data_IF_849488446216
#
_entry.id   IF_849488446216
#
_cell.length_a   1.000
_cell.length_b   1.000
_cell.length_c   1.000
_cell.angle_alpha   90.00
_cell.angle_beta   90.00
_cell.angle_gamma   90.00
#
_symmetry.space_group_name_H-M   'P 1'
#
loop_
_entity.id
_entity.type
_entity.pdbx_description
1 polymer ?
#
# COMPACT_ATOMS: atom_id res chain seq x y z
N UNK A 1 -39.25 81.35 4.15
CA UNK A 1 -37.93 81.07 4.57
C UNK A 1 -37.85 80.34 6.04
N UNK A 2 -37.98 79.01 5.40
CA UNK A 2 -37.88 77.89 6.65
C UNK A 2 -36.99 76.72 5.75
N UNK A 3 -35.76 76.15 6.70
CA UNK A 3 -35.08 75.53 6.16
C UNK A 3 -34.60 74.22 5.80
N UNK A 4 -34.93 73.88 4.26
CA UNK A 4 -35.23 72.90 3.71
C UNK A 4 -34.03 71.53 4.38
N UNK A 5 -33.48 71.43 5.26
CA UNK A 5 -32.31 70.81 5.83
C UNK A 5 -32.63 69.86 6.59
N UNK A 6 -34.23 69.68 7.08
CA UNK A 6 -34.64 68.97 7.86
C UNK A 6 -35.41 67.67 7.03
N UNK A 7 -35.81 67.99 5.73
CA UNK A 7 -36.61 66.86 5.29
C UNK A 7 -35.42 65.93 4.35
N UNK A 8 -34.32 66.27 4.40
CA UNK A 8 -33.36 65.24 3.73
C UNK A 8 -33.08 64.48 4.69
N UNK A 9 -32.36 64.76 6.11
CA UNK A 9 -32.25 63.95 6.92
C UNK A 9 -33.13 62.73 7.42
N UNK A 10 -34.64 62.72 7.35
CA UNK A 10 -35.11 61.77 7.62
C UNK A 10 -35.27 60.64 6.61
N UNK A 11 -34.93 61.03 5.53
CA UNK A 11 -35.43 60.19 4.26
C UNK A 11 -33.74 59.52 4.34
N UNK A 12 -32.48 59.84 4.55
CA UNK A 12 -31.14 59.16 4.25
C UNK A 12 -31.29 58.72 5.79
N UNK A 13 -32.06 58.51 6.74
CA UNK A 13 -31.50 57.64 7.98
C UNK A 13 -32.36 56.35 8.02
N UNK A 14 -33.70 56.44 7.58
CA UNK A 14 -34.62 55.28 7.07
C UNK A 14 -33.91 54.40 6.07
N UNK A 15 -33.00 55.25 5.33
CA UNK A 15 -32.40 53.86 4.05
C UNK A 15 -30.86 53.69 4.88
N UNK A 16 -30.09 54.20 5.48
CA UNK A 16 -28.80 53.75 6.23
C UNK A 16 -29.49 52.84 7.39
N UNK A 17 -30.72 53.30 8.02
CA UNK A 17 -31.36 51.78 8.68
C UNK A 17 -31.62 50.76 8.03
N UNK A 18 -32.32 50.66 7.23
CA UNK A 18 -31.96 49.45 5.83
C UNK A 18 -31.19 48.87 5.27
N UNK A 19 -29.79 49.73 4.81
CA UNK A 19 -28.85 48.86 4.64
C UNK A 19 -28.01 48.55 5.69
N UNK A 20 -27.92 49.17 6.70
CA UNK A 20 -27.24 48.32 8.03
C UNK A 20 -27.49 47.36 8.29
N UNK A 21 -28.97 47.48 8.47
CA UNK A 21 -30.15 45.56 8.75
C UNK A 21 -30.16 44.72 7.49
N UNK A 22 -29.63 45.06 6.07
CA UNK A 22 -29.21 44.05 5.12
C UNK A 22 -27.80 43.80 5.37
N UNK A 23 -27.11 44.60 5.79
CA UNK A 23 -25.88 44.09 5.59
C UNK A 23 -25.48 43.08 7.10
N UNK A 24 -26.56 43.22 8.14
CA UNK A 24 -25.96 42.88 9.27
C UNK A 24 -27.54 41.16 8.79
N UNK A 25 -28.16 40.87 7.99
CA UNK A 25 -28.60 39.65 7.27
C UNK A 25 -28.01 39.10 6.44
N UNK A 26 -27.46 39.98 5.29
CA UNK A 26 -25.85 38.86 4.42
C UNK A 26 -24.61 38.34 5.30
N UNK A 27 -24.83 39.01 6.05
CA UNK A 27 -23.42 38.52 6.96
C UNK A 27 -24.05 37.08 7.57
N UNK A 28 -25.59 36.92 7.71
CA UNK A 28 -25.82 35.66 8.10
C UNK A 28 -26.46 35.01 6.92
N UNK A 29 -26.08 35.20 6.04
CA UNK A 29 -25.91 33.72 4.84
C UNK A 29 -24.94 32.76 5.51
N UNK A 30 -25.26 32.03 6.69
CA UNK A 30 -24.74 30.95 6.91
C UNK A 30 -24.03 30.16 5.87
N UNK A 31 -22.61 30.39 5.95
CA UNK A 31 -21.95 29.42 5.45
C UNK A 31 -21.87 28.37 6.63
N UNK A 32 -22.52 27.61 7.40
CA UNK A 32 -22.96 26.30 7.38
C UNK A 32 -21.62 25.99 6.26
N UNK A 33 -20.60 26.45 6.02
CA UNK A 33 -19.22 25.62 6.42
C UNK A 33 -19.48 24.61 7.31
N UNK A 34 -19.94 23.18 6.89
CA UNK A 34 -19.85 22.33 7.52
C UNK A 34 -18.15 22.62 7.92
N UNK A 35 -17.59 23.15 9.18
CA UNK A 35 -16.47 22.73 9.90
C UNK A 35 -16.78 21.30 10.53
N UNK A 36 -15.98 20.61 9.66
CA UNK A 36 -15.77 19.10 10.17
C UNK A 36 -14.88 19.02 10.19
N UNK A 37 -15.53 19.41 12.18
CA UNK A 37 -14.74 19.33 13.42
C UNK A 37 -14.07 17.67 12.88
N UNK A 38 -13.53 17.30 12.20
CA UNK A 38 -12.69 16.43 11.80
C UNK A 38 -11.53 16.35 13.10
N UNK A 39 -11.90 15.68 14.35
CA UNK A 39 -11.54 15.44 15.64
C UNK A 39 -10.23 14.58 15.16
N UNK A 40 -9.30 15.49 15.08
CA UNK A 40 -7.68 15.15 14.90
C UNK A 40 -7.10 14.78 15.89
N UNK A 41 -6.91 13.50 15.88
CA UNK A 41 -5.68 12.87 17.18
C UNK A 41 -3.89 14.02 17.08
N UNK A 42 -4.36 14.55 18.39
CA UNK A 42 -2.70 15.04 19.15
C UNK A 42 -1.88 14.09 19.90
N UNK A 43 -0.55 14.08 18.88
CA UNK A 43 0.01 13.42 19.04
C UNK A 43 1.55 14.55 19.91
N UNK A 44 2.27 14.32 20.91
CA UNK A 44 3.04 15.56 21.43
C UNK A 44 4.48 14.48 21.79
N UNK A 45 5.50 15.23 20.92
CA UNK A 45 6.43 14.33 21.02
C UNK A 45 7.48 14.64 22.37
N UNK A 46 8.71 14.27 22.82
CA UNK A 46 9.32 14.63 23.63
C UNK A 46 9.95 15.76 23.50
N UNK A 47 9.88 15.84 22.72
CA UNK A 47 10.94 17.16 22.04
C UNK A 47 10.13 18.57 22.55
N UNK A 48 8.57 18.21 22.50
CA UNK A 48 7.31 18.79 22.47
C UNK A 48 6.88 19.39 21.47
N UNK A 49 7.34 18.88 20.40
CA UNK A 49 6.44 18.99 19.00
C UNK A 49 4.92 18.22 19.31
N UNK A 50 3.92 19.14 18.38
CA UNK A 50 2.50 18.90 18.84
C UNK A 50 2.59 17.74 17.16
N UNK A 51 2.17 17.08 16.84
CA UNK A 51 1.47 16.70 15.38
C UNK A 51 -0.26 16.76 15.77
N UNK A 52 -0.47 17.01 14.45
CA UNK A 52 -2.23 16.78 14.61
C UNK A 52 -2.50 16.47 13.28
N UNK A 53 -3.17 15.34 13.42
CA UNK A 53 -3.76 14.27 12.40
C UNK A 53 -4.35 12.89 12.67
N UNK A 54 -4.53 12.10 12.10
CA UNK A 54 -4.90 10.50 12.54
C UNK A 54 -4.15 9.01 12.50
N UNK A 55 -4.03 8.86 13.78
CA UNK A 55 -3.44 7.73 14.05
C UNK A 55 -3.96 6.30 13.36
N UNK A 56 -3.04 5.86 12.55
CA UNK A 56 -3.52 5.10 10.95
C UNK A 56 -3.46 3.69 11.63
N UNK A 57 -2.23 3.15 12.24
CA UNK A 57 -2.29 2.10 12.95
C UNK A 57 -1.04 2.44 14.17
N UNK A 58 -1.40 1.24 14.83
CA UNK A 58 -0.14 1.26 16.14
C UNK A 58 0.17 -0.31 16.39
N UNK A 59 1.08 -0.53 15.95
CA UNK A 59 2.21 -1.66 16.04
C UNK A 59 2.20 -2.04 18.04
N UNK A 60 2.35 -3.53 17.90
CA UNK A 60 2.82 -3.97 19.28
C UNK A 60 4.42 -4.15 19.75
N UNK A 61 4.84 -3.80 18.65
CA UNK A 61 6.61 -3.32 18.81
C UNK A 61 6.93 -1.57 19.40
N UNK A 62 5.57 -0.88 19.64
CA UNK A 62 5.89 0.79 20.14
C UNK A 62 5.89 1.28 18.43
N UNK A 63 5.74 0.69 17.24
CA UNK A 63 5.22 1.83 16.28
C UNK A 63 4.10 2.13 15.72
N UNK A 64 4.42 3.86 15.77
CA UNK A 64 2.79 4.49 15.58
C UNK A 64 3.02 5.00 14.13
N UNK A 65 1.81 4.41 13.25
CA UNK A 65 1.69 4.85 11.95
C UNK A 65 1.21 6.40 11.99
N UNK A 66 1.05 7.66 12.03
CA UNK A 66 0.33 8.62 12.50
C UNK A 66 0.00 9.43 11.04
N UNK A 67 -1.25 9.98 10.13
CA UNK A 67 -1.02 10.70 9.05
C UNK A 67 -0.97 12.67 9.29
N UNK A 68 -0.40 13.24 9.61
CA UNK A 68 -0.44 14.43 9.77
C UNK A 68 -1.39 15.38 8.47
N UNK A 69 -2.23 16.05 9.08
CA UNK A 69 -3.23 16.34 8.42
C UNK A 69 -3.16 18.42 8.40
N UNK A 70 -2.58 19.11 7.66
CA UNK A 70 -2.39 20.38 7.09
C UNK A 70 -3.43 20.74 6.60
N UNK A 71 -4.62 21.28 6.86
CA UNK A 71 -5.31 22.04 5.81
C UNK A 71 -5.95 20.64 4.33
N UNK A 72 -5.80 20.91 3.09
CA UNK A 72 -5.94 19.25 2.68
C UNK A 72 -5.06 18.44 2.46
N UNK A 73 -3.62 18.89 2.96
CA UNK A 73 -2.76 18.17 2.94
C UNK A 73 -2.18 16.65 3.77
N UNK A 74 -2.12 15.72 3.51
CA UNK A 74 -2.33 14.13 4.24
C UNK A 74 -1.08 13.65 4.08
N UNK A 75 0.00 13.53 4.83
CA UNK A 75 1.05 13.20 4.97
C UNK A 75 1.85 12.35 5.80
N UNK A 76 1.97 10.93 5.68
CA UNK A 76 2.23 9.39 6.37
C UNK A 76 3.83 9.76 7.14
N UNK A 77 3.58 9.55 8.44
CA UNK A 77 4.72 9.29 9.05
C UNK A 77 4.43 8.29 9.95
N UNK A 78 6.13 7.61 10.40
CA UNK A 78 6.19 6.87 11.53
C UNK A 78 6.81 7.38 12.46
N UNK A 79 6.27 7.31 13.98
CA UNK A 79 6.76 7.91 14.93
C UNK A 79 6.79 6.44 15.88
N UNK A 80 8.32 6.60 16.34
CA UNK A 80 8.10 5.37 17.44
C UNK A 80 7.59 5.84 18.86
N UNK A 81 7.14 5.34 19.83
CA UNK A 81 6.55 5.30 20.40
C UNK A 81 7.26 5.48 21.87
N UNK A 82 8.45 5.38 21.95
CA UNK A 82 9.34 5.75 22.60
C UNK A 82 9.62 7.21 22.94
N UNK A 83 9.23 8.36 21.37
CA UNK A 83 9.61 9.40 21.09
C UNK A 83 8.48 10.39 21.61
N UNK A 84 7.40 9.49 21.75
CA UNK A 84 5.82 9.85 22.00
C UNK A 84 6.31 10.48 23.64
N UNK A 85 5.59 11.48 24.36
CA UNK A 85 5.48 12.15 25.84
C UNK A 85 3.54 12.10 25.87
N UNK A 86 2.91 12.36 24.84
CA UNK A 86 1.23 12.16 25.25
C UNK A 86 0.63 11.98 23.64
N UNK A 87 -0.38 11.25 23.80
CA UNK A 87 -1.62 11.14 22.68
C UNK A 87 -3.24 11.73 23.57
N UNK A 88 -3.60 12.26 22.62
CA UNK A 88 -4.91 13.25 22.74
C UNK A 88 -5.69 12.65 21.67
N UNK A 89 -6.56 11.75 22.00
CA UNK A 89 -7.96 11.47 21.12
C UNK A 89 -8.68 11.97 21.13
N UNK A 90 -9.37 12.72 20.38
CA UNK A 90 -10.39 13.59 20.67
C UNK A 90 -12.07 12.82 20.30
N UNK A 91 -12.88 12.36 21.27
CA UNK A 91 -13.95 11.43 21.33
C UNK A 91 -15.19 11.56 20.75
N UNK A 92 -15.01 11.54 19.08
CA UNK A 92 -16.33 10.91 18.48
C UNK A 92 -15.86 10.05 17.60
N UNK A 93 -14.99 8.95 17.73
CA UNK A 93 -15.23 7.75 17.68
C UNK A 93 -16.56 7.28 18.22
N UNK A 94 -17.70 7.66 17.42
CA UNK A 94 -18.81 6.63 17.99
C UNK A 94 -17.83 5.26 17.49
N UNK A 95 -17.88 4.28 18.72
CA UNK A 95 -17.07 3.27 19.30
C UNK A 95 -17.89 2.23 17.90
N UNK A 96 -17.15 2.10 16.77
CA UNK A 96 -17.69 1.15 15.46
C UNK A 96 -17.03 -0.14 16.20
N UNK A 97 -17.71 -0.79 17.05
CA UNK A 97 -17.18 -1.62 17.43
C UNK A 97 -16.74 -2.89 16.75
N UNK A 98 -15.19 -2.50 17.51
CA UNK A 98 -14.35 -4.19 16.05
C UNK A 98 -14.79 -4.85 16.48
N UNK A 99 -15.83 -5.54 15.57
CA UNK A 99 -16.88 -6.60 15.72
C UNK A 99 -16.52 -7.83 16.61
N UNK A 100 -16.66 -8.18 17.75
CA UNK A 100 -16.45 -8.57 18.85
C UNK A 100 -15.48 -9.99 18.17
N UNK A 101 -14.14 -9.53 18.65
CA UNK A 101 -13.34 -11.07 18.54
C UNK A 101 -13.51 -12.16 18.65
N UNK A 102 -14.33 -12.81 18.37
CA UNK A 102 -15.04 -14.04 19.16
C UNK A 102 -16.48 -14.63 18.77
N UNK A 103 -15.97 -14.59 17.31
CA UNK A 103 -17.34 -15.58 16.71
C UNK A 103 -15.78 -16.72 16.14
N UNK A 104 -14.94 -17.31 16.72
CA UNK A 104 -14.70 -18.53 16.09
C UNK A 104 -15.38 -19.34 15.24
N UNK A 105 -15.99 -18.91 14.22
CA UNK A 105 -16.47 -19.26 13.00
C UNK A 105 -15.69 -20.58 13.16
N UNK A 106 -16.39 -22.01 13.56
CA UNK A 106 -15.94 -23.16 13.79
C UNK A 106 -15.39 -23.77 11.96
N UNK A 107 -14.14 -23.65 11.92
CA UNK A 107 -13.70 -23.92 11.12
C UNK A 107 -13.68 -25.70 10.86
N UNK A 108 -14.27 -26.12 9.81
CA UNK A 108 -15.10 -27.51 9.35
C UNK A 108 -13.61 -27.90 9.75
N UNK A 109 -13.81 -29.22 10.02
CA UNK A 109 -12.63 -30.29 9.90
C UNK A 109 -12.66 -30.76 8.45
N UNK A 110 -11.55 -30.82 8.09
CA UNK A 110 -10.89 -31.04 6.46
C UNK A 110 -11.37 -29.91 5.66
N UNK A 111 -11.67 -28.47 6.14
CA UNK A 111 -11.29 -27.40 5.40
C UNK A 111 -10.22 -26.66 4.46
N UNK A 112 -9.92 -26.80 3.60
CA UNK A 112 -8.36 -25.94 3.10
C UNK A 112 -8.74 -24.69 3.65
N UNK A 113 -7.02 -24.46 4.40
CA UNK A 113 -7.38 -23.50 4.76
C UNK A 113 -5.56 -22.83 4.09
N UNK A 114 -5.83 -21.76 3.53
CA UNK A 114 -4.86 -20.83 2.83
C UNK A 114 -4.63 -19.75 3.58
N UNK A 115 -3.13 -19.28 3.61
CA UNK A 115 -2.47 -18.04 4.21
C UNK A 115 -2.13 -16.86 3.28
N UNK A 116 -2.98 -16.02 3.62
CA UNK A 116 -1.78 -14.93 2.58
C UNK A 116 -0.87 -14.39 3.08
N UNK A 117 0.25 -13.86 2.36
CA UNK A 117 1.38 -13.51 2.66
C UNK A 117 1.54 -12.06 1.76
N UNK A 118 1.50 -11.07 2.01
CA UNK A 118 1.38 -9.77 1.44
C UNK A 118 2.46 -9.28 1.28
N UNK A 119 3.11 -9.23 -0.08
CA UNK A 119 4.48 -8.62 -1.27
C UNK A 119 4.07 -7.49 -1.39
N UNK A 120 3.96 -6.34 -0.72
CA UNK A 120 4.23 -5.39 -1.02
C UNK A 120 5.15 -4.01 -1.30
N UNK A 121 5.03 -2.97 -1.82
CA UNK A 121 6.12 -2.09 -1.40
C UNK A 121 7.66 -2.51 -2.99
N UNK A 122 8.52 -1.65 -2.45
CA UNK A 122 9.99 -2.58 -3.01
C UNK A 122 10.50 -3.35 -2.99
N UNK A 123 10.70 -4.21 -3.47
CA UNK A 123 11.86 -5.22 -3.95
C UNK A 123 13.32 -4.90 -3.25
N UNK A 124 13.39 -5.58 -1.97
CA UNK A 124 14.65 -5.13 -1.36
C UNK A 124 14.27 -4.94 0.49
N UNK A 125 14.00 -3.15 0.68
CA UNK A 125 13.61 -3.07 1.79
C UNK A 125 12.82 -3.25 2.16
N UNK A 126 11.08 -4.01 1.71
CA UNK A 126 9.90 -4.28 2.43
C UNK A 126 10.18 -5.88 1.74
N UNK A 127 9.69 -5.95 0.63
CA UNK A 127 10.01 -6.81 -0.26
C UNK A 127 11.15 -7.94 -0.02
N UNK A 128 11.32 -8.37 0.79
CA UNK A 128 12.71 -9.23 0.74
C UNK A 128 12.60 -10.81 1.56
N UNK A 129 13.51 -11.77 1.27
CA UNK A 129 13.64 -13.04 1.54
C UNK A 129 13.28 -13.11 3.23
N UNK A 130 13.77 -11.77 4.09
CA UNK A 130 13.71 -12.08 5.76
C UNK A 130 12.28 -12.14 6.04
N UNK A 131 11.62 -10.95 5.38
CA UNK A 131 9.94 -10.84 5.56
C UNK A 131 9.23 -11.82 5.35
N UNK A 132 9.96 -12.57 4.06
CA UNK A 132 9.03 -14.21 3.38
C UNK A 132 9.69 -15.25 4.54
N UNK A 133 10.74 -15.44 5.10
CA UNK A 133 10.83 -16.25 5.86
C UNK A 133 10.14 -16.03 7.60
N UNK A 134 10.08 -15.28 7.66
CA UNK A 134 9.58 -14.83 9.23
C UNK A 134 8.19 -14.65 9.36
N UNK A 135 7.45 -14.37 7.66
CA UNK A 135 6.27 -14.90 7.85
C UNK A 135 5.84 -16.27 7.82
N UNK A 136 6.72 -17.12 6.73
CA UNK A 136 6.48 -18.55 6.75
C UNK A 136 6.83 -19.07 8.20
N UNK A 137 7.62 -18.85 8.74
CA UNK A 137 8.26 -19.37 10.06
C UNK A 137 6.77 -19.14 11.32
N UNK A 138 6.30 -17.84 11.29
CA UNK A 138 4.68 -17.78 11.86
C UNK A 138 3.79 -18.87 11.33
N UNK A 139 3.68 -19.21 10.36
CA UNK A 139 2.78 -20.29 9.90
C UNK A 139 3.46 -21.72 9.84
N UNK A 140 4.54 -22.02 9.93
CA UNK A 140 5.23 -23.18 10.30
C UNK A 140 4.80 -23.66 11.61
N UNK A 141 5.40 -22.89 12.47
CA UNK A 141 4.59 -22.52 14.28
C UNK A 141 3.03 -22.71 14.21
N UNK A 142 2.37 -22.95 13.59
CA UNK A 142 0.88 -23.39 14.04
C UNK A 142 0.71 -25.19 14.03
N UNK A 143 -0.01 -25.48 14.66
CA UNK A 143 -0.34 -26.94 15.28
C UNK A 143 -0.72 -27.50 13.96
N UNK A 144 -0.17 -28.71 13.63
CA UNK A 144 -0.62 -29.25 12.18
C UNK A 144 -1.80 -28.91 11.87
N UNK A 145 -3.19 -29.15 12.70
CA UNK A 145 -3.81 -29.38 11.92
C UNK A 145 -5.13 -27.62 11.52
N UNK A 146 -4.25 -26.46 11.71
CA UNK A 146 -4.53 -25.08 11.80
C UNK A 146 -3.22 -24.83 10.43
N UNK A 147 -2.53 -25.35 10.13
CA UNK A 147 -1.15 -25.00 9.42
C UNK A 147 -1.94 -24.73 7.86
N UNK A 148 -1.71 -23.96 7.06
CA UNK A 148 -2.35 -23.33 6.06
C UNK A 148 -2.01 -24.22 4.61
N UNK A 149 -2.80 -25.02 3.77
CA UNK A 149 -2.19 -25.94 2.80
C UNK A 149 -1.73 -25.24 1.67
N UNK A 150 -2.42 -24.11 1.51
CA UNK A 150 -2.16 -23.20 0.32
C UNK A 150 -1.44 -21.73 0.72
N UNK A 151 -0.32 -21.26 0.46
CA UNK A 151 0.31 -19.79 0.27
C UNK A 151 0.01 -18.68 -0.61
N UNK A 152 -1.12 -17.92 -0.45
CA UNK A 152 -1.18 -17.14 -1.56
C UNK A 152 0.21 -15.86 -1.10
N UNK A 153 0.86 -15.66 -2.63
CA UNK A 153 1.73 -14.66 -2.08
C UNK A 153 1.02 -13.60 -3.03
N UNK A 154 0.57 -12.55 -2.58
CA UNK A 154 -0.30 -11.46 -2.66
C UNK A 154 0.74 -10.25 -3.27
N UNK A 155 0.95 -9.92 -4.36
CA UNK A 155 1.98 -9.17 -4.73
C UNK A 155 1.32 -7.56 -5.25
N UNK A 156 1.90 -6.62 -4.56
CA UNK A 156 1.59 -5.40 -5.46
C UNK A 156 2.84 -4.93 -4.85
N UNK A 157 3.44 -4.45 -6.45
CA UNK A 157 5.19 -4.11 -6.10
C UNK A 157 5.36 -3.62 -7.92
N UNK A 158 6.03 -2.31 -7.59
CA UNK A 158 6.98 -2.14 -8.47
C UNK A 158 8.20 -2.63 -9.34
N UNK A 159 8.31 -3.29 -8.31
CA UNK A 159 9.60 -4.27 -7.92
C UNK A 159 11.02 -3.85 -7.70
N UNK A 160 12.44 -3.73 -7.35
CA UNK A 160 13.03 -2.82 -7.17
C UNK A 160 14.47 -4.08 -7.31
N UNK A 161 15.50 -4.26 -6.04
CA UNK A 161 17.08 -4.80 -5.80
C UNK A 161 16.72 -6.04 -6.67
N UNK A 162 17.23 -6.42 -8.01
CA UNK A 162 17.58 -7.41 -9.03
C UNK A 162 18.65 -8.28 -8.11
N UNK A 163 19.64 -8.19 -6.83
CA UNK A 163 20.25 -9.02 -5.79
C UNK A 163 19.12 -9.83 -4.51
N UNK A 164 17.71 -9.31 -4.72
CA UNK A 164 17.06 -9.75 -4.00
C UNK A 164 16.39 -11.10 -4.45
N UNK A 165 16.36 -11.09 -5.69
CA UNK A 165 15.96 -12.68 -6.53
C UNK A 165 16.72 -13.75 -6.52
N UNK A 166 17.80 -13.49 -6.07
CA UNK A 166 19.32 -14.40 -5.74
C UNK A 166 18.64 -15.32 -4.52
N UNK A 167 17.89 -14.76 -3.17
CA UNK A 167 17.27 -15.34 -2.27
C UNK A 167 16.10 -15.56 -2.09
N UNK A 168 14.89 -14.60 -2.86
CA UNK A 168 13.77 -14.92 -2.67
C UNK A 168 13.26 -16.27 -3.62
N UNK A 169 14.14 -16.10 -5.08
CA UNK A 169 13.55 -17.19 -6.02
C UNK A 169 13.73 -18.47 -5.46
N UNK A 170 15.40 -18.69 -4.58
CA UNK A 170 15.47 -19.60 -4.12
C UNK A 170 14.87 -20.88 -3.16
N UNK A 171 14.26 -19.62 -1.80
CA UNK A 171 13.73 -19.88 -1.28
C UNK A 171 12.21 -20.39 -1.32
N UNK A 172 11.19 -19.71 -2.29
CA UNK A 172 9.70 -19.70 -3.16
C UNK A 172 9.88 -21.42 -3.24
N UNK A 173 11.16 -21.64 -3.87
CA UNK A 173 11.26 -22.84 -5.02
C UNK A 173 11.53 -24.51 -4.04
N UNK A 174 12.76 -24.30 -2.92
CA UNK A 174 13.21 -25.37 -2.12
C UNK A 174 12.61 -25.11 -0.83
N UNK A 175 12.21 -24.40 -0.20
CA UNK A 175 11.34 -23.89 0.59
C UNK A 175 9.95 -24.22 1.07
N UNK A 176 9.75 -23.45 0.56
CA UNK A 176 7.85 -23.18 0.02
C UNK A 176 7.21 -24.24 -0.47
N UNK A 177 7.60 -24.51 -2.13
CA UNK A 177 7.43 -25.20 -2.45
C UNK A 177 6.76 -26.42 -2.10
N UNK A 178 7.56 -27.65 -1.14
CA UNK A 178 7.81 -28.61 -1.05
C UNK A 178 7.13 -28.80 0.21
N UNK A 179 6.38 -27.65 0.90
CA UNK A 179 5.88 -27.67 1.69
C UNK A 179 4.57 -27.41 1.48
N UNK A 180 4.11 -26.34 0.60
CA UNK A 180 3.10 -25.99 0.23
C UNK A 180 2.52 -25.97 -1.28
N UNK A 181 1.24 -25.43 -1.14
CA UNK A 181 1.07 -25.09 -2.76
C UNK A 181 1.03 -23.61 -2.62
N UNK A 182 1.87 -23.44 -3.53
CA UNK A 182 2.32 -21.64 -3.39
C UNK A 182 1.44 -21.30 -5.13
N UNK A 183 0.70 -20.24 -4.71
CA UNK A 183 -0.16 -19.27 -5.88
C UNK A 183 0.59 -17.97 -5.25
N UNK A 184 0.79 -17.21 -6.49
CA UNK A 184 0.97 -15.64 -6.92
C UNK A 184 -0.67 -15.18 -7.61
N UNK A 185 -0.58 -13.80 -6.34
CA UNK A 185 -2.13 -13.48 -6.73
C UNK A 185 -1.70 -12.05 -6.95
N UNK A 186 -1.70 -11.69 -8.41
CA UNK A 186 -0.88 -10.38 -8.74
C UNK A 186 -2.17 -9.09 -8.78
N UNK A 187 -2.08 -7.73 -8.06
CA UNK A 187 -2.85 -6.30 -8.70
C UNK A 187 -1.92 -5.95 -9.52
N UNK A 188 -0.05 -5.50 -9.24
CA UNK A 188 0.71 -5.75 -9.60
C UNK A 188 2.08 -5.73 -9.77
N UNK A 189 2.68 -6.79 -10.72
CA UNK A 189 3.99 -7.32 -10.25
C UNK A 189 4.94 -6.57 -11.43
N UNK A 190 5.45 -5.51 -11.22
CA UNK A 190 7.08 -4.97 -12.40
C UNK A 190 7.96 -5.48 -12.14
N UNK A 191 8.98 -6.01 -13.09
CA UNK A 191 10.28 -5.76 -12.61
C UNK A 191 10.93 -6.85 -12.09
N UNK A 192 11.52 -6.77 -10.46
CA UNK A 192 11.72 -7.97 -9.85
C UNK A 192 10.71 -8.79 -9.24
N UNK A 193 9.19 -7.84 -8.90
CA UNK A 193 7.97 -8.33 -7.94
C UNK A 193 8.12 -9.57 -9.50
N UNK A 194 7.58 -9.20 -10.50
CA UNK A 194 7.36 -9.94 -11.77
C UNK A 194 8.22 -11.02 -11.76
N UNK A 195 9.84 -11.22 -11.63
CA UNK A 195 10.71 -12.38 -11.79
C UNK A 195 10.46 -12.99 -10.57
N UNK A 196 9.30 -12.53 -9.14
CA UNK A 196 9.73 -12.99 -8.40
C UNK A 196 8.48 -13.74 -8.23
N UNK A 197 7.21 -13.80 -8.61
CA UNK A 197 5.99 -14.03 -9.21
C UNK A 197 6.32 -15.42 -9.94
N UNK A 198 7.38 -14.93 -11.05
CA UNK A 198 7.46 -16.18 -11.88
C UNK A 198 7.74 -17.51 -11.67
N UNK A 199 8.57 -17.55 -10.32
CA UNK A 199 8.85 -18.71 -9.91
C UNK A 199 7.44 -19.62 -9.32
N UNK A 200 6.60 -19.11 -8.99
CA UNK A 200 5.29 -19.77 -8.71
C UNK A 200 4.65 -20.39 -10.09
N UNK A 201 4.18 -21.74 -10.10
CA UNK A 201 3.28 -22.37 -11.19
C UNK A 201 2.38 -21.83 -11.46
N UNK A 202 1.33 -21.41 -10.54
CA UNK A 202 0.17 -20.69 -10.62
C UNK A 202 0.51 -18.75 -10.61
N UNK A 203 -0.41 -18.20 -11.16
CA UNK A 203 -0.35 -16.92 -11.21
C UNK A 203 -1.94 -16.48 -11.74
N UNK A 204 -2.42 -15.92 -10.72
CA UNK A 204 -3.72 -15.50 -10.97
C UNK A 204 -3.54 -13.62 -11.00
N UNK A 205 -4.00 -13.17 -11.98
CA UNK A 205 -4.32 -11.60 -12.04
C UNK A 205 -5.25 -11.13 -11.89
N UNK A 206 -5.71 -9.82 -10.82
CA UNK A 206 -6.43 -9.45 -10.65
C UNK A 206 -7.03 -8.73 -12.05
N UNK A 207 -8.82 -7.87 -12.05
CA UNK A 207 -8.90 -6.98 -13.44
C UNK A 207 -8.19 -5.99 -13.09
N UNK A 208 -7.76 -5.67 -14.32
CA UNK A 208 -6.66 -4.34 -14.30
C UNK A 208 -5.25 -4.61 -13.59
N UNK A 209 -4.84 -5.82 -13.36
CA UNK A 209 -3.37 -6.41 -13.06
C UNK A 209 -2.06 -5.88 -13.89
N UNK A 210 -1.13 -5.62 -13.79
CA UNK A 210 -0.41 -6.17 -14.74
C UNK A 210 1.11 -7.11 -14.29
N UNK A 211 2.02 -7.32 -15.22
CA UNK A 211 3.37 -8.10 -14.91
C UNK A 211 3.99 -7.99 -16.01
N UNK A 212 4.97 -7.49 -15.82
CA UNK A 212 6.01 -8.40 -16.50
C UNK A 212 7.21 -6.53 -16.52
N UNK A 213 7.32 -5.76 -17.62
CA UNK A 213 8.63 -4.86 -17.78
C UNK A 213 9.80 -5.07 -17.08
N UNK A 214 10.50 -6.12 -17.47
CA UNK A 214 11.82 -6.68 -16.70
C UNK A 214 13.03 -6.57 -17.32
N UNK A 215 13.12 -5.34 -17.73
CA UNK A 215 14.39 -4.81 -18.46
C UNK A 215 15.07 -4.30 -16.68
N UNK A 216 16.43 -5.10 -16.72
CA UNK A 216 17.41 -4.64 -15.87
C UNK A 216 18.41 -3.37 -16.16
N UNK A 217 18.15 -3.12 -14.92
CA UNK A 217 18.91 -1.41 -15.30
C UNK A 217 19.89 -1.36 -14.03
N UNK A 218 21.55 -0.67 -14.25
CA UNK A 218 22.08 -0.53 -13.12
C UNK A 218 22.26 0.72 -12.85
N UNK A 219 22.83 1.28 -12.00
CA UNK A 219 22.87 2.34 -11.21
C UNK A 219 24.37 2.53 -10.75
N UNK A 220 24.56 3.61 -11.71
CA UNK A 220 26.21 4.48 -10.99
C UNK A 220 26.29 6.07 -11.10
N UNK A 221 27.70 5.90 -11.41
CA UNK A 221 28.56 7.49 -11.28
C UNK A 221 27.41 8.63 -12.17
N UNK A 222 27.59 7.59 -13.65
CA UNK A 222 26.57 7.82 -14.95
C UNK A 222 25.23 8.21 -15.24
N UNK A 223 24.97 8.05 -13.68
CA UNK A 223 23.21 7.82 -13.56
C UNK A 223 22.76 6.20 -13.67
N UNK A 224 21.34 5.72 -14.13
CA UNK A 224 20.57 4.47 -14.51
C UNK A 224 21.44 4.26 -15.98
N UNK A 225 21.53 3.43 -15.71
CA UNK A 225 21.46 2.31 -17.78
C UNK A 225 21.10 1.15 -17.52
N UNK A 226 20.51 1.27 -19.11
CA UNK A 226 20.32 -1.02 -19.56
C UNK A 226 21.29 -1.42 -18.90
N UNK A 227 20.93 -2.19 -18.49
CA UNK A 227 21.73 -3.32 -18.49
C UNK A 227 22.68 -4.52 -19.70
N UNK A 228 23.77 -4.50 -19.66
CA UNK A 228 24.60 -5.12 -20.97
C UNK A 228 25.12 -6.02 -20.91
N UNK A 229 25.56 -6.40 -22.05
CA UNK A 229 27.03 -7.45 -21.80
C UNK A 229 26.67 -8.88 -21.17
N UNK A 230 27.63 -8.83 -20.46
CA UNK A 230 27.84 -10.54 -19.14
C UNK A 230 26.89 -10.41 -18.33
N UNK A 231 26.83 -9.26 -17.68
CA UNK A 231 25.58 -9.03 -16.84
C UNK A 231 24.19 -9.65 -17.25
N UNK A 232 23.96 -8.40 -18.24
CA UNK A 232 22.36 -9.17 -19.10
C UNK A 232 22.39 -10.69 -18.96
N UNK A 233 23.52 -10.78 -19.59
CA UNK A 233 23.35 -12.74 -19.94
C UNK A 233 23.67 -13.28 -18.88
N UNK A 234 24.18 -13.19 -17.91
CA UNK A 234 23.70 -13.90 -16.36
C UNK A 234 22.64 -14.23 -15.74
N UNK A 235 21.74 -12.70 -15.96
CA UNK A 235 20.37 -12.30 -15.34
C UNK A 235 19.78 -13.13 -16.82
N UNK A 236 19.80 -13.08 -18.10
CA UNK A 236 18.62 -13.98 -18.89
C UNK A 236 18.95 -15.48 -18.28
N UNK A 237 20.05 -16.17 -18.08
CA UNK A 237 20.63 -17.34 -17.90
C UNK A 237 19.99 -17.63 -16.73
N UNK A 238 19.89 -16.62 -15.77
CA UNK A 238 19.57 -16.70 -14.13
C UNK A 238 17.53 -17.11 -14.47
N UNK A 239 16.85 -16.55 -15.35
CA UNK A 239 15.90 -16.29 -15.69
C UNK A 239 14.98 -17.54 -16.28
N UNK A 240 16.12 -18.12 -17.26
CA UNK A 240 15.93 -19.53 -17.82
C UNK A 240 15.36 -19.98 -16.34
N UNK A 241 16.52 -20.54 -15.81
CA UNK A 241 16.32 -21.80 -14.31
C UNK A 241 15.16 -21.19 -13.33
N UNK A 242 15.11 -19.95 -13.46
CA UNK A 242 13.45 -19.38 -12.76
C UNK A 242 12.21 -19.87 -13.07
N UNK A 243 12.13 -19.78 -15.26
CA UNK A 243 11.06 -20.18 -15.62
C UNK A 243 10.96 -22.04 -15.69
N UNK A 244 12.34 -22.53 -15.87
CA UNK A 244 11.80 -23.80 -15.10
C UNK A 244 11.30 -24.25 -14.02
N UNK A 245 11.64 -23.65 -12.85
CA UNK A 245 11.36 -23.59 -11.14
C UNK A 245 9.91 -23.14 -11.22
N UNK A 246 9.37 -22.16 -12.50
CA UNK A 246 8.22 -21.59 -12.80
C UNK A 246 6.82 -22.80 -13.56
N UNK A 247 7.53 -23.78 -14.05
CA UNK A 247 7.33 -24.71 -15.36
C UNK A 247 6.79 -23.67 -16.18
N UNK A 248 7.55 -22.48 -17.05
CA UNK A 248 7.10 -21.85 -17.63
C UNK A 248 8.35 -21.71 -18.59
N UNK A 249 7.38 -21.53 -20.20
CA UNK A 249 8.50 -21.12 -21.29
C UNK A 249 9.49 -20.39 -20.88
N UNK A 250 10.93 -20.53 -21.10
CA UNK A 250 11.66 -19.47 -20.71
C UNK A 250 11.79 -18.03 -21.56
N UNK A 251 11.19 -18.18 -22.94
CA UNK A 251 11.14 -17.29 -23.63
C UNK A 251 9.67 -16.09 -23.16
N UNK A 252 8.76 -16.67 -22.69
CA UNK A 252 7.95 -15.50 -21.92
C UNK A 252 8.56 -14.50 -21.53
N UNK A 253 9.55 -15.05 -19.79
CA UNK A 253 10.23 -14.44 -19.42
C UNK A 253 11.26 -13.55 -20.30
N UNK A 254 12.09 -14.14 -21.21
CA UNK A 254 13.33 -13.72 -21.89
C UNK A 254 12.31 -12.02 -23.09
N UNK A 255 11.54 -12.25 -23.28
CA UNK A 255 10.75 -11.06 -23.89
C UNK A 255 10.28 -9.68 -22.78
N UNK A 256 10.07 -10.34 -21.72
CA UNK A 256 9.71 -9.20 -20.85
C UNK A 256 10.72 -8.46 -20.36
N UNK A 257 12.18 -9.19 -20.19
CA UNK A 257 13.65 -8.12 -20.28
C UNK A 257 14.30 -7.84 -21.35
N UNK A 258 13.72 -8.32 -22.61
CA UNK A 258 14.60 -7.51 -23.51
C UNK A 258 13.88 -7.35 -25.26
N UNK A 259 14.32 -6.67 -26.23
CA UNK A 259 13.18 -6.96 -27.30
C UNK A 259 13.61 -8.24 -27.91
N UNK A 260 12.55 -8.91 -27.78
CA UNK A 260 12.72 -10.40 -28.69
C UNK A 260 11.37 -10.12 -29.25
N UNK A 261 10.63 -10.75 -30.77
CA UNK A 261 9.64 -11.40 -31.38
C UNK A 261 9.53 -12.58 -30.42
N UNK A 262 8.15 -12.99 -30.25
CA UNK A 262 7.45 -14.00 -29.53
C UNK A 262 6.61 -14.23 -30.48
N UNK A 263 6.34 -15.50 -30.61
CA UNK A 263 4.97 -15.93 -31.29
C UNK A 263 4.75 -17.27 -30.24
N UNK A 264 3.32 -17.54 -30.34
CA UNK A 264 2.73 -18.79 -29.77
C UNK A 264 1.89 -19.27 -31.11
N UNK A 265 1.98 -20.87 -31.09
CA UNK A 265 1.25 -21.66 -32.22
C UNK A 265 -0.14 -21.71 -31.23
N UNK A 266 -1.23 -21.65 -30.78
CA UNK A 266 -2.56 -21.60 -30.30
C UNK A 266 -3.28 -22.57 -31.39
N UNK A 267 -3.86 -23.29 -30.32
CA UNK A 267 -4.47 -24.45 -30.84
C UNK A 267 -6.13 -23.95 -30.18
N UNK A 268 -6.77 -24.97 -30.56
CA UNK A 268 -8.63 -24.76 -30.16
C UNK A 268 -8.80 -24.92 -28.91
N UNK A 269 -8.01 -25.17 -27.87
CA UNK A 269 -7.93 -25.28 -26.57
C UNK A 269 -7.19 -23.56 -26.04
N UNK A 270 -6.49 -22.96 -26.50
CA UNK A 270 -6.10 -21.77 -26.34
C UNK A 270 -4.46 -22.47 -25.39
#
# INVERSE_FOLDING_TARGET
MQNPKGRIMMHRLHNMLRTILTMAVVAAVTLVGVASSFALDKVTLKDGTVLQGEITREMDDGTLFFTIVIGELRQPRVIMSSDIASIERDASIEERQRPNRERRVEIPDGATRVAFITLEEMVGPFFNTNALKESVRILDDLPENERPQIIVLWIDSGGGALIELTRIAPYIQNELKPKYRVVAWLKTAISAAAMTAWVCEEIYMMPGAAIGSNTAYMSGPGGTQAMEGEALEQLLIWMERVSEWGRKHPYVMRAMQVYMDLSADIDEQG
#
